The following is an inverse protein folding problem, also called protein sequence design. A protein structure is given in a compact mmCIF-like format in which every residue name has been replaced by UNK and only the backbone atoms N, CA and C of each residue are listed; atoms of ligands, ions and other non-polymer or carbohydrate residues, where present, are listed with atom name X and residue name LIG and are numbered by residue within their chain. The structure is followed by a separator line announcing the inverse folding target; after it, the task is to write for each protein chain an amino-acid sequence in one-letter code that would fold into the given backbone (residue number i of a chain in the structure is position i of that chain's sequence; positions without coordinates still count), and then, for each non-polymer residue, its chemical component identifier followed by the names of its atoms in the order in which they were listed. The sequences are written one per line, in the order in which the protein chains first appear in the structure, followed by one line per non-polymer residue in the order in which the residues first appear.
data_IF_099943572929
#
_entry.id   IF_099943572929
#
_cell.length_a   1.000
_cell.length_b   1.000
_cell.length_c   1.000
_cell.angle_alpha   90.00
_cell.angle_beta   90.00
_cell.angle_gamma   90.00
#
_symmetry.space_group_name_H-M   'P 1'
#
loop_
_entity.id
_entity.type
_entity.pdbx_description
1 polymer ?
#
# COMPACT_ATOMS: atom_id res chain seq x y z
N UNK A 1 -16.26 9.01 25.97
CA UNK A 1 -15.86 8.06 25.65
C UNK A 1 -14.79 6.92 26.10
N UNK A 2 -14.69 5.53 25.78
CA UNK A 2 -14.02 4.57 26.70
C UNK A 2 -12.57 4.58 25.45
N UNK A 3 -11.49 4.66 26.14
CA UNK A 3 -9.92 4.45 25.16
C UNK A 3 -9.95 3.84 24.22
N UNK A 4 -10.72 2.24 24.79
CA UNK A 4 -11.06 0.99 24.20
C UNK A 4 -12.04 0.83 23.16
N UNK A 5 -12.83 1.61 23.62
CA UNK A 5 -13.91 1.51 22.56
C UNK A 5 -13.13 2.43 21.11
N UNK A 6 -12.64 3.57 20.94
CA UNK A 6 -12.37 4.37 20.11
C UNK A 6 -11.00 3.69 19.37
N UNK A 7 -9.97 2.63 20.18
CA UNK A 7 -9.28 1.81 19.65
C UNK A 7 -10.14 0.39 18.31
N UNK A 8 -11.30 -0.34 19.03
CA UNK A 8 -11.31 -0.77 18.29
C UNK A 8 -12.54 -0.24 17.09
N UNK A 9 -12.94 1.11 17.34
CA UNK A 9 -13.49 1.61 15.72
C UNK A 9 -12.33 1.93 14.80
N UNK A 10 -11.25 2.57 14.93
CA UNK A 10 -10.59 2.89 14.78
C UNK A 10 -9.90 1.31 13.94
N UNK A 11 -9.61 0.25 14.43
CA UNK A 11 -9.36 -0.74 13.59
C UNK A 11 -9.96 -1.12 13.04
N UNK A 12 -11.76 -1.11 12.92
CA UNK A 12 -12.46 -1.40 11.93
C UNK A 12 -12.55 0.10 10.92
N UNK A 13 -12.53 1.02 11.60
CA UNK A 13 -12.30 1.77 10.21
C UNK A 13 -11.33 1.30 8.99
N UNK A 14 -10.11 1.22 9.31
CA UNK A 14 -8.41 1.01 8.93
C UNK A 14 -9.04 -0.18 7.95
N UNK A 15 -9.48 -1.07 8.80
CA UNK A 15 -9.79 -2.74 8.34
C UNK A 15 -11.10 -2.41 6.78
N UNK A 16 -11.98 -1.71 7.22
CA UNK A 16 -12.97 -1.53 6.00
C UNK A 16 -12.20 -0.30 4.86
N UNK A 17 -11.48 0.21 5.79
CA UNK A 17 -10.43 0.89 4.33
C UNK A 17 -9.37 0.27 3.47
N UNK A 18 -8.54 -0.38 4.17
CA UNK A 18 -7.47 -1.25 3.31
C UNK A 18 -8.43 -2.58 2.15
N UNK A 19 -9.72 -2.68 3.03
CA UNK A 19 -10.68 -3.66 1.90
C UNK A 19 -10.99 -2.69 0.78
N UNK A 20 -11.03 -1.86 0.71
CA UNK A 20 -11.86 -0.56 -0.24
C UNK A 20 -10.71 -0.26 -0.91
N UNK A 21 -9.54 -0.34 -0.61
CA UNK A 21 -8.16 -0.07 -1.27
C UNK A 21 -7.66 -1.26 -2.29
N UNK A 22 -7.86 -2.20 -1.80
CA UNK A 22 -7.51 -3.71 -2.73
C UNK A 22 -8.61 -3.66 -3.53
N UNK A 23 -9.85 -3.71 -3.27
CA UNK A 23 -10.96 -3.61 -4.30
C UNK A 23 -10.90 -2.45 -5.61
N UNK A 24 -10.53 -1.33 -5.17
CA UNK A 24 -9.92 -0.07 -5.89
C UNK A 24 -8.76 -0.43 -7.40
N UNK A 25 -7.59 -1.13 -6.34
CA UNK A 25 -6.52 -1.71 -7.15
C UNK A 25 -6.90 -2.68 -8.00
N UNK A 26 -7.83 -3.75 -8.22
CA UNK A 26 -7.85 -5.01 -8.78
C UNK A 26 -9.32 -4.70 -10.06
N UNK A 27 -9.86 -3.13 -9.51
CA UNK A 27 -10.82 -2.85 -10.59
C UNK A 27 -9.80 -2.45 -12.07
N UNK A 28 -8.75 -1.86 -11.30
CA UNK A 28 -7.33 -1.32 -12.30
C UNK A 28 -6.61 -2.10 -13.06
N UNK A 29 -6.39 -3.30 -12.85
CA UNK A 29 -5.73 -4.56 -13.23
C UNK A 29 -6.27 -4.69 -14.73
N UNK A 30 -7.84 -4.73 -14.58
CA UNK A 30 -8.38 -5.38 -16.11
C UNK A 30 -7.74 -3.74 -17.26
N UNK A 31 -7.26 -2.83 -17.14
CA UNK A 31 -6.89 -1.71 -17.93
C UNK A 31 -5.56 -1.35 -18.07
N UNK A 32 -4.93 -2.38 -17.17
CA UNK A 32 -3.77 -2.37 -17.72
C UNK A 32 -2.71 -2.97 -18.58
N UNK A 33 -1.93 -2.73 -19.24
CA UNK A 33 -1.15 -3.44 -20.31
C UNK A 33 -0.19 -4.25 -19.21
N UNK A 34 0.53 -5.30 -20.40
CA UNK A 34 1.32 -6.03 -19.67
C UNK A 34 2.57 -5.31 -19.52
N UNK A 35 3.25 -4.44 -19.44
CA UNK A 35 4.44 -3.64 -19.07
C UNK A 35 4.03 -3.17 -17.94
N UNK A 36 2.89 -2.22 -17.84
CA UNK A 36 2.54 -1.70 -16.78
C UNK A 36 2.27 -2.61 -15.37
N UNK A 37 1.85 -3.48 -16.09
CA UNK A 37 1.17 -5.15 -14.82
C UNK A 37 2.62 -5.21 -14.17
N UNK A 38 3.86 -5.12 -15.50
CA UNK A 38 5.31 -5.75 -14.30
C UNK A 38 5.22 -4.56 -13.74
N UNK A 39 5.60 -3.67 -14.21
CA UNK A 39 6.25 -2.14 -12.89
C UNK A 39 5.22 -2.31 -12.12
N UNK A 40 3.99 -2.31 -11.91
CA UNK A 40 3.18 -2.28 -10.78
C UNK A 40 3.09 -3.21 -9.59
N UNK A 41 4.02 -4.81 -10.18
CA UNK A 41 3.92 -6.12 -9.25
C UNK A 41 4.84 -5.69 -8.58
N UNK A 42 6.11 -5.14 -9.70
CA UNK A 42 7.42 -4.90 -8.84
C UNK A 42 7.50 -3.56 -7.51
N UNK A 43 6.59 -2.64 -7.62
CA UNK A 43 6.36 -1.58 -6.94
C UNK A 43 5.84 -2.50 -5.18
N UNK A 44 3.94 -3.46 -5.71
CA UNK A 44 3.44 -4.00 -5.08
C UNK A 44 4.58 -4.81 -4.00
N UNK A 45 5.37 -5.65 -4.62
CA UNK A 45 6.17 -6.71 -4.12
C UNK A 45 6.94 -6.69 -3.29
N UNK A 46 7.88 -5.17 -3.60
CA UNK A 46 8.63 -4.63 -2.35
C UNK A 46 8.14 -4.06 -1.21
N UNK A 47 6.97 -3.26 -1.69
CA UNK A 47 6.32 -2.85 -0.04
C UNK A 47 5.77 -3.88 0.83
N UNK A 48 5.17 -4.20 0.00
CA UNK A 48 4.54 -5.92 0.55
C UNK A 48 5.64 -6.71 1.49
N UNK A 49 6.98 -6.96 0.64
CA UNK A 49 7.93 -7.86 1.72
C UNK A 49 8.11 -7.00 2.73
N UNK A 50 8.51 -5.63 2.82
CA UNK A 50 8.76 -4.43 4.14
C UNK A 50 7.59 -4.55 5.18
N UNK A 51 6.12 -4.97 5.01
CA UNK A 51 5.03 -5.04 6.01
C UNK A 51 5.16 -6.16 6.20
N UNK A 52 5.53 -7.37 5.79
CA UNK A 52 6.04 -8.51 6.29
C UNK A 52 6.96 -8.49 7.32
N UNK A 53 8.20 -7.96 7.44
CA UNK A 53 9.16 -7.92 7.78
C UNK A 53 8.72 -7.30 9.18
N UNK A 54 8.05 -7.51 10.25
CA UNK A 54 7.51 -6.88 11.43
C UNK A 54 8.53 -6.33 12.72
N UNK A 55 9.60 -6.37 12.41
CA UNK A 55 10.68 -6.14 13.30
C UNK A 55 10.73 -4.57 13.20
N UNK A 56 10.84 -3.44 12.52
CA UNK A 56 10.22 -2.52 12.06
C UNK A 56 9.15 -1.38 12.51
N UNK A 57 9.31 -0.41 13.39
CA UNK A 57 8.21 0.51 13.61
C UNK A 57 7.65 0.74 12.11
N UNK A 58 6.17 1.30 12.46
CA UNK A 58 5.46 1.35 10.93
C UNK A 58 5.98 2.68 10.31
N UNK A 59 6.82 4.19 11.11
CA UNK A 59 7.26 5.11 10.15
C UNK A 59 8.64 4.20 9.85
N UNK A 60 9.24 3.67 10.11
CA UNK A 60 10.61 3.33 9.14
C UNK A 60 9.85 2.38 7.99
N UNK A 61 9.21 1.15 8.42
CA UNK A 61 8.38 1.15 6.76
C UNK A 61 7.89 2.05 6.09
N UNK A 62 7.37 2.85 6.67
CA UNK A 62 6.65 3.89 5.81
C UNK A 62 7.84 4.71 5.15
N UNK A 63 8.92 4.89 5.87
CA UNK A 63 10.24 5.78 5.17
C UNK A 63 10.84 5.25 3.89
N UNK A 64 10.66 3.63 3.86
CA UNK A 64 11.26 2.87 3.10
C UNK A 64 10.68 2.73 1.76
N UNK A 65 8.85 2.91 1.85
CA UNK A 65 8.06 2.35 1.06
C UNK A 65 7.88 3.86 0.04
N UNK A 66 8.11 5.03 1.04
CA UNK A 66 8.07 6.21 0.10
C UNK A 66 9.87 6.07 -0.79
N UNK A 67 11.08 6.21 -0.22
CA UNK A 67 12.87 6.02 -0.13
C UNK A 67 11.82 5.02 -1.95
N UNK A 68 11.56 4.26 -1.88
CA UNK A 68 11.54 3.06 -3.40
C UNK A 68 10.78 3.40 -4.19
N UNK A 69 9.26 3.40 -3.56
CA UNK A 69 8.19 4.11 -4.46
C UNK A 69 8.55 5.48 -5.00
N UNK A 70 8.84 6.18 -4.50
CA UNK A 70 8.88 7.88 -4.78
C UNK A 70 9.63 7.68 -6.56
N UNK A 71 10.85 6.63 -6.80
CA UNK A 71 10.93 6.43 -7.69
C UNK A 71 10.38 6.09 -8.90
N UNK A 72 9.83 5.13 -8.80
CA UNK A 72 8.40 3.93 -10.00
C UNK A 72 7.46 5.04 -9.98
N UNK A 73 7.32 5.72 -8.82
CA UNK A 73 5.61 6.66 -9.00
C UNK A 73 6.33 8.05 -9.74
N UNK A 74 6.82 8.44 -9.74
CA UNK A 74 7.73 9.68 -10.70
C UNK A 74 7.84 9.21 -11.86
N UNK A 75 8.73 7.99 -12.12
CA UNK A 75 8.77 7.73 -13.41
C UNK A 75 7.55 7.44 -14.30
N UNK A 76 6.43 6.65 -13.80
CA UNK A 76 5.01 6.78 -14.25
C UNK A 76 4.21 8.43 -14.35
N UNK A 77 4.81 8.75 -13.53
CA UNK A 77 4.31 10.54 -13.79
C UNK A 77 4.81 11.07 -14.87
N UNK A 78 5.86 11.03 -15.53
CA UNK A 78 6.94 11.31 -16.63
C UNK A 78 6.78 10.41 -17.92
N UNK A 79 5.76 9.60 -17.80
CA UNK A 79 5.46 8.76 -18.58
C UNK A 79 4.07 9.25 -19.64
#
# INVERSE_FOLDING_TARGET
MDERALEKDLDRQIVATHRRFVKAMDARLGSMSADTKERYFAVLSTLVAKLETAEKPMREIMQEMVAEAAGLILQEMQG
#
